data_IF_565884131848
#
_entry.id   IF_565884131848
#
_cell.length_a   1.000
_cell.length_b   1.000
_cell.length_c   1.000
_cell.angle_alpha   90.00
_cell.angle_beta   90.00
_cell.angle_gamma   90.00
#
_symmetry.space_group_name_H-M   'P 1'
#
loop_
_entity.id
_entity.type
_entity.pdbx_description
1 polymer ?
#
# COMPACT_ATOMS: atom_id res chain seq x y z
N UNK A 1 11.07 4.33 2.33
CA UNK A 1 11.64 5.89 2.77
C UNK A 1 11.86 5.98 4.21
N UNK A 2 11.48 5.36 5.36
CA UNK A 2 11.68 5.25 6.49
C UNK A 2 10.81 6.09 7.19
N UNK A 3 9.99 6.67 6.95
CA UNK A 3 9.21 8.09 7.31
C UNK A 3 7.67 7.50 7.55
N UNK A 4 6.89 8.06 8.35
CA UNK A 4 5.52 7.67 8.45
C UNK A 4 4.56 8.36 7.14
N UNK A 5 3.40 7.70 7.54
CA UNK A 5 2.40 7.85 5.89
C UNK A 5 2.51 9.85 6.08
N UNK A 6 1.94 10.26 6.92
CA UNK A 6 1.64 11.34 6.76
C UNK A 6 2.55 12.69 6.34
N UNK A 7 4.16 11.78 6.79
CA UNK A 7 5.42 12.20 6.06
C UNK A 7 5.61 12.53 4.95
N UNK A 8 5.41 10.90 3.92
CA UNK A 8 5.78 10.48 2.67
C UNK A 8 4.24 10.79 2.14
N UNK A 9 3.14 11.33 2.18
CA UNK A 9 2.31 11.18 1.36
C UNK A 9 1.64 10.59 0.54
N UNK A 10 1.88 9.09 0.71
CA UNK A 10 1.42 8.00 0.19
C UNK A 10 0.32 7.64 0.90
N UNK A 11 -0.87 8.19 1.14
CA UNK A 11 -1.89 8.17 2.48
C UNK A 11 -3.27 7.65 2.04
N UNK A 12 -3.18 6.52 0.61
CA UNK A 12 -4.17 5.49 0.23
C UNK A 12 -3.68 4.76 -1.15
N UNK A 13 -4.16 3.31 -1.01
CA UNK A 13 -3.65 2.57 -2.17
C UNK A 13 -4.31 3.23 -3.11
N UNK A 14 -5.51 3.99 -3.28
CA UNK A 14 -5.61 4.45 -4.47
C UNK A 14 -5.57 5.97 -4.83
N UNK A 15 -4.78 6.58 -5.58
CA UNK A 15 -5.17 7.87 -6.37
C UNK A 15 -6.25 8.59 -5.91
N UNK A 16 -6.47 9.65 -5.37
CA UNK A 16 -7.29 10.37 -5.86
C UNK A 16 -7.59 12.41 -5.53
N UNK A 17 -8.58 12.88 -6.48
CA UNK A 17 -8.29 14.08 -6.24
C UNK A 17 -9.94 14.47 -6.15
N UNK A 18 -10.20 15.28 -5.09
CA UNK A 18 -10.91 16.07 -4.43
C UNK A 18 -11.76 17.17 -4.90
N UNK A 19 -11.33 17.37 -5.70
CA UNK A 19 -12.07 18.63 -6.34
C UNK A 19 -12.67 18.41 -7.95
N UNK A 20 -12.17 16.93 -8.18
CA UNK A 20 -12.80 16.56 -9.49
C UNK A 20 -13.60 15.09 -9.04
N UNK A 21 -13.32 14.47 -8.49
CA UNK A 21 -14.39 13.09 -7.95
C UNK A 21 -13.48 12.01 -8.29
N UNK A 22 -12.15 12.62 -9.02
CA UNK A 22 -11.71 11.07 -9.41
C UNK A 22 -10.85 10.13 -8.45
N UNK A 23 -11.19 8.76 -8.54
CA UNK A 23 -10.54 7.73 -8.14
C UNK A 23 -9.84 6.99 -8.86
N UNK A 24 -8.95 6.79 -8.43
CA UNK A 24 -8.11 5.54 -9.25
C UNK A 24 -7.71 4.10 -8.24
N UNK A 25 -7.74 2.70 -8.67
CA UNK A 25 -7.28 1.92 -8.21
C UNK A 25 -6.32 1.92 -7.70
N UNK A 26 -6.00 0.54 -6.95
CA UNK A 26 -4.60 0.34 -6.58
C UNK A 26 -3.71 0.56 -8.06
N UNK A 27 -3.60 -0.56 -8.91
CA UNK A 27 -2.68 -0.74 -10.33
C UNK A 27 -2.57 0.67 -10.99
N UNK A 28 -3.78 1.12 -11.22
CA UNK A 28 -3.38 2.38 -12.18
C UNK A 28 -2.47 3.60 -10.74
N UNK A 29 -2.82 3.55 -9.84
CA UNK A 29 -1.73 4.69 -8.77
C UNK A 29 -0.59 4.22 -9.01
N UNK A 30 -0.01 2.77 -9.11
CA UNK A 30 1.37 2.60 -9.09
C UNK A 30 2.08 3.35 -10.05
N UNK A 31 1.20 3.28 -11.59
CA UNK A 31 1.89 4.64 -12.58
C UNK A 31 1.84 5.75 -12.18
N UNK A 32 1.10 6.71 -11.11
CA UNK A 32 1.14 7.64 -10.67
C UNK A 32 2.00 8.81 -10.03
N UNK A 33 3.05 8.64 -10.61
CA UNK A 33 4.81 9.63 -10.15
C UNK A 33 4.04 10.83 -9.16
N UNK A 34 2.86 11.98 -9.55
CA UNK A 34 2.84 12.96 -8.60
C UNK A 34 2.41 12.03 -7.31
N UNK A 35 1.78 11.07 -7.44
CA UNK A 35 0.95 10.05 -5.71
C UNK A 35 2.54 9.80 -5.03
N UNK A 36 3.38 9.32 -5.81
CA UNK A 36 4.64 8.50 -5.11
C UNK A 36 5.86 9.32 -4.39
N UNK A 37 5.91 10.62 -5.89
CA UNK A 37 7.27 11.54 -6.06
C UNK A 37 6.14 12.72 -4.84
N UNK A 38 6.11 13.06 -3.79
CA UNK A 38 5.57 13.84 -3.26
C UNK A 38 6.69 14.27 -1.93
N UNK A 39 7.68 14.49 -2.50
CA UNK A 39 9.13 15.05 -1.71
C UNK A 39 9.42 14.13 -0.61
N UNK A 40 9.60 12.88 -0.98
CA UNK A 40 10.10 11.78 0.03
C UNK A 40 11.24 10.79 -1.53
N UNK A 41 12.24 10.42 -0.91
CA UNK A 41 12.87 9.68 -2.07
C UNK A 41 12.53 8.14 -1.27
N UNK A 42 12.68 7.10 -2.44
CA UNK A 42 12.57 5.89 -1.76
C UNK A 42 14.10 5.10 -1.96
N UNK A 43 14.16 4.28 -1.30
CA UNK A 43 15.80 3.89 -1.19
C UNK A 43 16.50 3.44 -2.98
N UNK A 44 15.41 3.27 -3.31
CA UNK A 44 16.10 3.03 -4.89
C UNK A 44 16.81 4.52 -5.39
N UNK A 45 15.80 5.38 -5.28
CA UNK A 45 16.49 6.58 -5.73
C UNK A 45 17.50 6.95 -4.79
N UNK A 46 17.55 6.86 -3.72
CA UNK A 46 18.73 7.52 -2.96
C UNK A 46 20.47 6.35 -2.76
N UNK A 47 19.45 5.35 -3.13
CA UNK A 47 21.07 4.49 -3.16
C UNK A 47 21.76 4.79 -4.86
N UNK A 48 20.90 4.75 -5.71
CA UNK A 48 21.54 5.30 -7.15
C UNK A 48 22.05 6.87 -7.09
N UNK A 49 21.89 7.23 -6.50
CA UNK A 49 22.28 9.03 -6.28
C UNK A 49 23.25 8.84 -5.22
N UNK A 50 23.31 8.38 -4.09
CA UNK A 50 24.40 8.29 -3.37
C UNK A 50 25.90 8.17 -3.17
N UNK A 51 25.52 7.02 -4.53
CA UNK A 51 27.21 6.60 -5.21
C UNK A 51 27.94 7.47 -6.39
N UNK A 52 26.84 8.64 -6.50
CA UNK A 52 26.99 9.36 -7.59
C UNK A 52 28.33 10.80 -6.72
N UNK A 53 27.92 10.51 -5.90
CA UNK A 53 29.01 11.66 -4.59
C UNK A 53 30.37 11.45 -4.47
N UNK A 54 30.58 9.59 -4.89
CA UNK A 54 31.72 9.65 -4.60
C UNK A 54 32.90 8.78 -5.31
N UNK A 55 32.82 9.45 -6.68
CA UNK A 55 33.53 9.07 -7.54
C UNK A 55 33.01 7.69 -8.29
N UNK A 56 32.29 6.96 -7.57
CA UNK A 56 32.20 5.70 -7.45
C UNK A 56 31.00 5.52 -9.10
N UNK A 57 30.28 4.91 -9.62
CA UNK A 57 28.98 4.67 -10.73
C UNK A 57 28.39 4.40 -8.89
N UNK A 58 26.95 4.72 -9.34
CA UNK A 58 25.81 4.99 -8.55
C UNK A 58 25.41 3.07 -8.02
N UNK A 59 25.18 3.09 -7.10
CA UNK A 59 24.78 2.08 -6.86
C UNK A 59 23.58 1.26 -7.48
N UNK A 60 23.50 0.30 -8.09
CA UNK A 60 22.63 -0.05 -9.02
C UNK A 60 21.72 -0.81 -8.73
N UNK A 61 19.89 -0.71 -8.39
CA UNK A 61 18.66 -0.91 -7.82
C UNK A 61 17.75 -1.75 -8.72
N UNK A 62 17.09 -2.53 -8.01
CA UNK A 62 16.38 -3.15 -9.01
C UNK A 62 14.46 -2.94 -8.12
N UNK A 63 13.91 -3.05 -9.04
CA UNK A 63 11.92 -3.32 -8.47
C UNK A 63 11.26 -4.48 -9.49
N UNK A 64 11.11 -5.28 -8.46
CA UNK A 64 10.20 -6.70 -9.35
C UNK A 64 8.70 -6.01 -8.66
N UNK A 65 7.98 -5.56 -9.20
CA UNK A 65 6.39 -5.65 -8.88
C UNK A 65 5.88 -4.74 -7.09
N UNK A 66 7.22 -4.10 -6.38
CA UNK A 66 6.95 -3.43 -5.30
C UNK A 66 5.78 -2.15 -5.34
N UNK A 67 5.43 -1.63 -5.12
CA UNK A 67 4.98 -0.78 -4.86
C UNK A 67 5.58 0.50 -5.21
N UNK A 68 5.30 1.38 -5.90
CA UNK A 68 6.18 3.11 -5.99
C UNK A 68 7.57 2.34 -7.14
N UNK A 69 7.27 1.36 -6.92
CA UNK A 69 8.91 1.02 -8.36
C UNK A 69 8.36 1.47 -9.81
N UNK A 70 6.94 1.18 -9.99
CA UNK A 70 6.50 2.11 -11.62
C UNK A 70 7.29 2.92 -11.63
N UNK A 71 6.95 4.29 -10.87
CA UNK A 71 6.96 5.45 -10.80
C UNK A 71 8.72 6.22 -10.60
N UNK A 72 8.37 7.48 -11.43
CA UNK A 72 9.51 8.27 -11.25
C UNK A 72 9.54 8.99 -10.23
N UNK A 73 10.60 9.28 -10.00
CA UNK A 73 10.89 10.57 -8.44
C UNK A 73 11.54 11.44 -9.01
N UNK A 74 11.66 12.67 -8.85
CA UNK A 74 12.33 14.14 -9.72
C UNK A 74 12.88 13.67 -10.96
N UNK A 75 11.80 12.88 -11.90
CA UNK A 75 12.62 12.20 -13.46
C UNK A 75 13.00 11.30 -13.58
N UNK A 76 13.33 10.81 -12.13
CA UNK A 76 14.44 9.73 -12.19
C UNK A 76 13.73 8.06 -11.89
N UNK A 77 14.22 7.21 -12.60
CA UNK A 77 13.09 5.95 -12.61
C UNK A 77 14.38 5.11 -11.50
N UNK A 78 13.51 3.59 -10.95
CA UNK A 78 14.77 2.52 -10.26
C UNK A 78 15.76 1.75 -11.69
N UNK A 79 16.92 1.71 -11.47
CA UNK A 79 17.48 1.39 -12.61
C UNK A 79 17.26 0.14 -13.27
N UNK A 80 16.61 -1.16 -13.07
CA UNK A 80 15.44 -2.25 -13.48
C UNK A 80 14.20 -2.42 -12.57
N UNK A 81 13.49 -2.38 -13.36
CA UNK A 81 12.16 -2.83 -12.86
C UNK A 81 11.29 -4.11 -13.51
N UNK A 82 10.67 -4.31 -12.97
CA UNK A 82 9.00 -5.29 -13.32
C UNK A 82 7.76 -4.76 -12.59
N UNK A 83 6.82 -4.87 -13.67
CA UNK A 83 5.63 -4.58 -13.69
C UNK A 83 4.68 -5.29 -13.91
N UNK A 84 4.03 -5.64 -13.01
CA UNK A 84 2.56 -6.66 -13.38
C UNK A 84 2.20 -5.75 -14.20
N UNK A 85 1.55 -6.97 -14.96
CA UNK A 85 0.16 -6.70 -16.00
C UNK A 85 -1.13 -6.04 -15.53
N UNK A 86 -2.41 -5.62 -16.08
CA UNK A 86 -3.34 -4.98 -15.15
C UNK A 86 -4.37 -6.30 -14.43
N UNK A 87 -4.71 -7.58 -15.21
CA UNK A 87 -5.00 -8.39 -14.68
C UNK A 87 -3.93 -9.54 -14.07
N UNK A 88 -3.05 -9.68 -13.05
CA UNK A 88 -2.19 -10.71 -12.76
C UNK A 88 -2.85 -11.30 -11.69
N UNK A 89 -2.29 -12.48 -11.60
CA UNK A 89 -2.68 -13.65 -10.97
C UNK A 89 -1.55 -13.80 -9.98
N UNK A 90 -1.18 -13.17 -8.86
CA UNK A 90 -0.84 -13.08 -7.71
C UNK A 90 -0.44 -14.29 -7.41
N UNK A 91 -0.95 -15.91 -7.48
CA UNK A 91 -0.66 -16.88 -6.39
C UNK A 91 -0.22 -17.96 -7.52
N UNK A 92 0.09 -17.19 -8.71
CA UNK A 92 1.35 -18.51 -9.59
C UNK A 92 2.75 -18.63 -9.53
N UNK A 93 3.21 -20.07 -8.19
CA UNK A 93 4.09 -20.29 -8.08
C UNK A 93 5.47 -20.85 -8.85
N UNK A 94 4.59 -20.60 -10.27
CA UNK A 94 5.84 -20.83 -11.38
C UNK A 94 6.05 -18.97 -11.59
N UNK A 95 5.46 -18.56 -11.95
CA UNK A 95 5.72 -16.97 -11.77
C UNK A 95 7.17 -16.34 -10.65
N UNK A 96 6.61 -16.76 -9.70
CA UNK A 96 7.05 -16.55 -8.36
C UNK A 96 8.41 -17.37 -8.84
N UNK A 97 8.75 -18.11 -9.10
CA UNK A 97 10.21 -18.77 -9.49
C UNK A 97 10.78 -18.14 -10.60
N UNK A 98 10.22 -18.05 -11.25
CA UNK A 98 11.01 -17.03 -12.57
C UNK A 98 11.32 -15.79 -12.12
N UNK A 99 10.28 -14.73 -11.04
CA UNK A 99 10.92 -14.06 -10.83
C UNK A 99 12.29 -14.10 -9.83
N UNK A 100 12.61 -14.71 -9.11
CA UNK A 100 13.55 -15.50 -8.06
C UNK A 100 13.95 -15.38 -9.16
N UNK A 101 15.00 -16.37 -9.90
CA UNK A 101 15.93 -15.87 -11.01
C UNK A 101 15.94 -14.88 -11.88
N UNK A 102 14.56 -13.93 -12.14
CA UNK A 102 15.30 -12.42 -12.43
C UNK A 102 15.91 -11.90 -11.35
N UNK A 103 15.68 -11.91 -10.75
CA UNK A 103 16.24 -11.42 -9.49
C UNK A 103 17.28 -11.84 -9.20
N UNK A 104 17.60 -12.97 -9.32
CA UNK A 104 19.05 -13.29 -9.41
C UNK A 104 20.08 -13.19 -10.17
N UNK A 105 19.87 -13.22 -11.28
CA UNK A 105 20.37 -12.62 -12.85
C UNK A 105 20.96 -11.11 -12.69
N UNK A 106 20.22 -10.48 -12.10
CA UNK A 106 19.81 -8.85 -11.98
C UNK A 106 21.11 -8.76 -10.80
N UNK A 107 21.10 -9.62 -10.00
CA UNK A 107 22.53 -9.47 -9.21
C UNK A 107 23.71 -9.54 -9.54
N UNK A 108 23.55 -10.99 -10.27
CA UNK A 108 25.14 -11.36 -10.76
C UNK A 108 25.86 -11.21 -12.31
N UNK A 109 24.47 -10.77 -13.03
CA UNK A 109 24.73 -10.47 -14.33
C UNK A 109 24.44 -8.58 -14.53
N UNK A 110 23.98 -8.31 -13.99
CA UNK A 110 23.27 -6.57 -14.31
C UNK A 110 24.51 -6.01 -13.21
N UNK A 111 24.66 -6.83 -12.06
CA UNK A 111 25.69 -6.04 -11.05
C UNK A 111 24.63 -5.17 -10.19
N UNK A 112 23.40 -5.43 -9.83
CA UNK A 112 22.46 -4.74 -8.82
C UNK A 112 23.12 -5.23 -7.20
N UNK A 113 23.26 -3.75 -6.54
CA UNK A 113 23.37 -4.27 -5.56
C UNK A 113 22.24 -4.26 -4.33
N UNK A 114 20.71 -3.62 -4.67
CA UNK A 114 19.72 -3.59 -4.29
C UNK A 114 18.51 -3.91 -5.00
N UNK A 115 17.59 -5.09 -4.54
CA UNK A 115 16.22 -5.20 -5.41
C UNK A 115 15.15 -5.34 -4.12
N UNK A 116 14.07 -4.62 -4.79
CA UNK A 116 12.98 -5.24 -3.72
C UNK A 116 12.06 -5.80 -4.47
N UNK A 117 11.51 -6.77 -4.41
CA UNK A 117 10.58 -7.56 -4.35
C UNK A 117 9.63 -8.05 -3.83
N UNK A 118 8.58 -8.18 -4.44
CA UNK A 118 7.02 -8.12 -3.95
C UNK A 118 6.17 -9.02 -4.11
N UNK A 119 5.35 -9.77 -3.37
CA UNK A 119 4.22 -10.86 -4.02
C UNK A 119 3.33 -10.52 -3.19
N UNK A 120 1.86 -10.79 -4.01
CA UNK A 120 0.30 -10.04 -3.38
C UNK A 120 0.04 -11.28 -3.01
N UNK A 121 0.23 -12.44 -2.08
CA UNK A 121 0.18 -13.33 -1.08
C UNK A 121 0.89 -13.18 -0.26
N UNK A 122 0.52 -13.69 1.10
CA UNK A 122 -1.05 -14.24 1.22
C UNK A 122 -2.24 -13.17 1.41
N UNK A 123 -1.93 -12.35 0.65
CA UNK A 123 -3.30 -11.06 0.75
C UNK A 123 -4.62 -11.35 0.17
N UNK A 124 -4.05 -12.02 -1.40
CA UNK A 124 -5.57 -11.91 -2.34
C UNK A 124 -6.04 -13.05 -1.49
N UNK A 125 -5.78 -14.75 -1.42
CA UNK A 125 -6.47 -15.23 -0.57
C UNK A 125 -7.17 -15.20 0.75
N UNK A 126 -6.07 -14.26 1.35
CA UNK A 126 -6.47 -13.99 2.51
C UNK A 126 -8.27 -12.95 2.48
N UNK A 127 -7.78 -11.79 1.71
CA UNK A 127 -9.20 -11.43 1.62
C UNK A 127 -10.36 -11.85 1.03
N UNK A 128 -10.01 -12.91 0.05
CA UNK A 128 -11.40 -13.92 -0.49
C UNK A 128 -11.69 -15.00 0.40
N UNK A 129 -10.65 -15.41 0.98
CA UNK A 129 -11.28 -16.57 1.85
C UNK A 129 -11.42 -16.19 3.46
N UNK A 130 -10.79 -15.47 3.85
CA UNK A 130 -10.72 -15.07 5.11
C UNK A 130 -9.19 -15.28 5.52
N UNK A 131 -8.85 -14.50 7.09
CA UNK A 131 -7.17 -15.23 7.54
C UNK A 131 -7.40 -16.95 8.06
N UNK A 132 -8.29 -16.87 8.40
CA UNK A 132 -8.60 -18.49 9.45
C UNK A 132 -8.63 -19.43 8.92
N UNK A 133 -9.07 -19.72 6.62
CA UNK A 133 -9.22 -20.43 5.88
C UNK A 133 -8.49 -21.48 5.59
N UNK A 134 -8.49 -22.80 5.01
CA UNK A 134 -8.07 -23.47 4.57
C UNK A 134 -6.44 -23.14 3.72
N UNK A 135 -7.41 -22.56 2.30
CA UNK A 135 -7.02 -21.74 1.27
C UNK A 135 -5.65 -20.65 2.05
N UNK A 136 -6.18 -19.70 2.88
CA UNK A 136 -4.78 -19.53 3.38
C UNK A 136 -3.57 -19.94 3.94
N UNK A 137 -3.59 -21.02 4.67
CA UNK A 137 -3.17 -21.80 5.11
C UNK A 137 -2.09 -22.90 4.19
N UNK A 138 -3.26 -22.94 2.74
CA UNK A 138 -2.48 -23.45 1.64
C UNK A 138 -0.98 -22.68 0.86
N UNK A 139 -1.82 -21.11 0.91
CA UNK A 139 -1.01 -20.13 0.45
C UNK A 139 0.11 -19.79 1.61
N UNK A 140 0.23 -19.80 2.71
CA UNK A 140 1.12 -19.93 3.50
C UNK A 140 2.46 -20.97 3.51
N UNK A 141 2.17 -21.84 2.88
CA UNK A 141 3.18 -23.09 2.68
C UNK A 141 3.56 -23.03 1.70
N UNK A 142 2.65 -22.45 0.34
CA UNK A 142 3.51 -21.84 -1.06
C UNK A 142 4.06 -20.90 -0.70
N UNK A 143 4.38 -19.97 0.14
CA UNK A 143 4.82 -18.94 0.33
C UNK A 143 6.90 -19.15 1.21
N UNK A 144 6.61 -20.28 2.07
CA UNK A 144 7.46 -20.97 2.97
C UNK A 144 8.39 -22.38 2.05
N UNK A 145 7.38 -22.65 1.16
CA UNK A 145 8.73 -22.74 -0.51
C UNK A 145 8.97 -22.20 -1.16
N UNK A 146 8.91 -21.00 -1.26
CA UNK A 146 8.90 -20.00 -2.04
C UNK A 146 10.43 -18.99 -1.06
N UNK A 147 10.26 -19.02 0.34
CA UNK A 147 11.53 -18.52 0.49
C UNK A 147 12.37 -19.71 0.87
N UNK A 148 12.39 -21.08 1.39
CA UNK A 148 13.16 -21.66 0.56
C UNK A 148 13.90 -21.82 -0.87
N UNK A 149 13.21 -21.68 -1.58
CA UNK A 149 13.55 -22.08 -2.86
C UNK A 149 14.53 -20.39 -3.37
N UNK A 150 14.16 -19.30 -2.61
CA UNK A 150 14.59 -18.20 -2.75
C UNK A 150 16.40 -18.27 -2.06
N UNK A 151 16.16 -18.50 -1.06
CA UNK A 151 17.52 -19.17 -0.33
C UNK A 151 18.11 -20.41 -1.04
N UNK A 152 17.70 -21.40 -1.01
CA UNK A 152 18.63 -22.24 -2.35
C UNK A 152 19.44 -21.18 -4.08
N UNK A 153 18.50 -20.33 -4.40
CA UNK A 153 18.89 -19.64 -5.88
C UNK A 153 20.47 -18.66 -5.16
N UNK A 154 20.08 -18.38 -3.97
CA UNK A 154 21.14 -17.22 -3.31
C UNK A 154 22.09 -18.04 -2.79
N UNK A 155 22.03 -19.18 -2.67
CA UNK A 155 23.23 -20.54 -2.68
C UNK A 155 24.28 -20.47 -4.27
N UNK A 156 23.39 -21.29 -4.83
CA UNK A 156 23.66 -21.48 -6.08
C UNK A 156 23.80 -20.39 -7.01
N UNK A 157 23.72 -18.69 -7.08
CA UNK A 157 24.58 -17.84 -7.27
C UNK A 157 25.30 -17.41 -6.54
N UNK A 158 26.23 -18.16 -6.01
CA UNK A 158 27.59 -17.71 -4.82
C UNK A 158 27.41 -16.42 -3.99
N UNK A 159 26.04 -16.04 -3.43
CA UNK A 159 26.00 -14.61 -2.88
C UNK A 159 25.52 -15.52 -1.82
N UNK A 160 25.45 -16.07 -0.74
CA UNK A 160 25.49 -16.66 0.40
C UNK A 160 25.85 -15.71 1.34
N UNK A 161 27.04 -15.73 1.09
CA UNK A 161 28.07 -14.83 2.26
C UNK A 161 28.30 -13.00 1.54
N UNK A 162 27.39 -12.75 0.93
CA UNK A 162 27.51 -11.21 0.14
C UNK A 162 26.18 -10.42 0.09
N UNK A 163 25.28 -11.14 -0.05
CA UNK A 163 23.93 -10.97 -0.21
C UNK A 163 22.96 -11.17 1.49
N UNK A 164 22.54 -9.63 1.89
CA UNK A 164 21.56 -9.76 2.76
C UNK A 164 20.11 -10.01 2.29
N UNK A 165 19.17 -11.40 3.43
CA UNK A 165 17.93 -11.35 2.71
C UNK A 165 17.17 -10.75 3.84
N UNK A 166 16.58 -9.86 3.56
CA UNK A 166 15.48 -9.34 4.54
C UNK A 166 13.75 -9.94 4.38
N UNK A 167 13.07 -10.74 4.56
CA UNK A 167 11.64 -10.96 4.22
C UNK A 167 10.78 -10.23 5.41
N UNK A 168 10.13 -9.55 4.91
CA UNK A 168 8.87 -9.06 5.97
C UNK A 168 7.75 -8.70 5.15
N UNK A 169 6.54 -8.30 5.42
CA UNK A 169 5.26 -7.94 5.23
C UNK A 169 4.91 -6.73 5.50
N UNK A 170 3.74 -6.21 4.81
CA UNK A 170 3.34 -4.77 4.95
C UNK A 170 1.98 -4.38 6.36
N UNK A 171 1.57 -5.68 6.57
CA UNK A 171 0.07 -5.58 7.15
C UNK A 171 -0.11 -7.12 7.23
N UNK A 172 -1.00 -7.16 8.65
CA UNK A 172 -1.73 -8.44 9.08
C UNK A 172 -3.23 -8.78 8.67
N UNK A 173 -4.05 -9.35 9.27
CA UNK A 173 -5.00 -9.66 8.26
C UNK A 173 -6.39 -10.12 9.12
N UNK A 174 -7.42 -9.15 8.92
CA UNK A 174 -8.93 -9.86 10.20
C UNK A 174 -9.92 -10.16 9.27
N UNK A 175 -10.95 -11.72 9.78
CA UNK A 175 -11.99 -11.26 9.57
C UNK A 175 -13.42 -10.30 9.55
N UNK A 176 -13.56 -10.35 8.86
CA UNK A 176 -15.03 -9.15 8.54
C UNK A 176 -15.92 -9.58 9.09
N UNK A 177 -16.61 -8.83 10.29
CA UNK A 177 -17.74 -9.11 10.68
C UNK A 177 -19.16 -8.36 10.12
N UNK A 178 -19.85 -9.42 9.56
CA UNK A 178 -20.81 -9.39 8.90
C UNK A 178 -22.39 -8.92 10.01
N UNK A 179 -22.27 -8.72 11.10
CA UNK A 179 -23.81 -8.48 11.59
C UNK A 179 -23.25 -6.59 12.65
N UNK A 180 -24.02 -6.29 12.52
CA UNK A 180 -24.03 -5.15 12.76
C UNK A 180 -23.18 -3.90 12.00
N UNK A 181 -23.27 -3.94 10.89
CA UNK A 181 -22.12 -3.24 9.96
C UNK A 181 -22.31 -1.82 9.88
N UNK A 182 -21.22 -0.97 9.50
CA UNK A 182 -21.74 0.41 9.25
C UNK A 182 -21.89 1.06 7.99
N UNK A 183 -23.37 1.42 8.04
CA UNK A 183 -23.53 1.66 7.06
C UNK A 183 -24.21 2.78 7.18
N UNK A 184 -23.32 3.86 5.95
CA UNK A 184 -23.53 5.54 6.42
C UNK A 184 -24.95 6.09 6.04
N UNK A 185 -25.22 5.81 4.56
CA UNK A 185 -26.12 5.64 4.49
C UNK A 185 -27.60 5.80 4.47
N UNK A 186 -27.69 4.99 5.82
CA UNK A 186 -28.68 4.79 7.11
C UNK A 186 -28.56 5.26 8.64
N UNK A 187 -27.73 6.03 8.54
CA UNK A 187 -27.66 7.02 9.25
C UNK A 187 -28.50 8.39 9.57
N UNK A 188 -29.53 8.64 10.54
CA UNK A 188 -30.41 9.32 10.81
C UNK A 188 -29.82 10.93 10.36
N UNK A 189 -30.54 11.86 9.75
CA UNK A 189 -30.07 12.81 9.54
C UNK A 189 -28.43 13.33 8.80
N UNK A 190 -28.12 11.67 8.21
CA UNK A 190 -26.96 12.19 7.07
C UNK A 190 -27.58 11.98 5.79
N UNK A 191 -26.47 12.82 4.92
CA UNK A 191 -27.25 12.95 3.68
C UNK A 191 -26.09 12.87 2.84
N UNK A 192 -25.63 12.11 1.81
CA UNK A 192 -24.76 12.35 0.91
C UNK A 192 -24.81 13.68 -0.25
N UNK A 193 -26.02 14.35 0.12
CA UNK A 193 -26.07 15.67 -0.52
C UNK A 193 -25.17 16.50 -0.16
N UNK A 194 -24.84 16.65 1.43
CA UNK A 194 -23.78 17.23 1.90
C UNK A 194 -22.33 16.98 1.71
N UNK A 195 -22.18 16.26 0.89
CA UNK A 195 -20.31 15.64 0.86
C UNK A 195 -20.05 16.56 -0.71
N UNK A 196 -19.11 16.45 -1.17
CA UNK A 196 -18.37 17.17 -2.27
C UNK A 196 -17.14 15.80 -2.55
N UNK A 197 -17.10 15.62 -1.75
CA UNK A 197 -16.19 13.65 -2.57
C UNK A 197 -16.13 12.83 -1.15
N UNK A 198 -16.10 11.49 -1.66
CA UNK A 198 -16.14 10.61 -0.88
C UNK A 198 -15.63 9.70 -1.17
N UNK A 199 -14.37 8.74 -0.52
CA UNK A 199 -14.01 7.82 0.13
C UNK A 199 -14.20 6.71 0.89
N UNK A 200 -14.92 6.08 0.65
CA UNK A 200 -15.44 4.77 1.35
C UNK A 200 -15.86 3.76 0.96
N UNK A 201 -16.25 2.96 1.21
CA UNK A 201 -16.26 1.49 0.53
C UNK A 201 -14.94 0.38 0.54
N UNK A 202 -13.80 1.00 1.30
CA UNK A 202 -12.26 0.84 0.95
C UNK A 202 -12.06 0.16 2.47
N UNK A 203 -12.89 -0.92 3.20
CA UNK A 203 -12.60 -1.64 4.15
C UNK A 203 -12.87 -0.56 5.36
N UNK A 204 -12.31 -0.89 6.83
CA UNK A 204 -12.40 0.19 7.74
C UNK A 204 -11.99 1.46 7.66
N UNK A 205 -11.78 2.47 6.29
CA UNK A 205 -11.11 3.69 6.48
C UNK A 205 -12.27 4.55 5.43
N UNK A 206 -12.34 5.49 5.81
CA UNK A 206 -13.17 6.39 5.00
C UNK A 206 -12.54 8.38 5.04
N UNK A 207 -12.70 8.44 4.27
CA UNK A 207 -12.30 10.23 4.33
C UNK A 207 -13.47 10.85 3.62
N UNK A 208 -13.93 12.03 3.71
CA UNK A 208 -14.68 12.97 3.83
C UNK A 208 -14.41 14.91 3.43
N UNK A 209 -15.02 14.71 2.32
CA UNK A 209 -15.12 16.41 1.98
C UNK A 209 -16.05 16.76 2.33
N UNK A 210 -16.93 16.99 3.48
CA UNK A 210 -18.38 17.94 3.73
C UNK A 210 -18.68 19.01 2.69
N UNK A 211 -19.33 19.29 2.03
CA UNK A 211 -19.48 21.01 0.97
C UNK A 211 -19.51 21.91 2.18
N UNK A 212 -19.24 23.10 1.76
CA UNK A 212 -18.99 24.28 2.64
C UNK A 212 -20.07 24.71 3.24
N UNK A 213 -20.02 24.98 4.97
CA UNK A 213 -20.59 24.97 5.69
C UNK A 213 -21.31 23.90 6.24
N UNK A 214 -20.91 22.67 5.58
CA UNK A 214 -21.60 21.54 6.14
C UNK A 214 -20.68 20.74 7.20
N UNK A 215 -19.72 20.90 7.32
CA UNK A 215 -18.93 20.29 8.53
C UNK A 215 -18.98 20.16 9.67
N UNK A 216 -19.51 21.21 10.31
CA UNK A 216 -20.04 20.82 11.24
C UNK A 216 -20.95 19.76 11.46
N UNK A 217 -22.18 20.02 10.71
CA UNK A 217 -23.27 18.83 10.61
C UNK A 217 -23.31 17.92 10.25
N UNK A 218 -21.76 16.94 9.14
CA UNK A 218 -21.84 16.02 9.04
C UNK A 218 -21.55 15.33 10.13
N UNK A 219 -20.02 15.83 10.59
CA UNK A 219 -19.16 15.79 11.54
C UNK A 219 -20.40 15.25 12.91
N UNK A 220 -21.12 16.06 13.33
CA UNK A 220 -22.29 16.01 14.75
C UNK A 220 -23.40 14.89 14.46
N UNK A 221 -23.61 14.49 13.22
CA UNK A 221 -24.08 13.40 12.90
C UNK A 221 -23.66 12.38 12.92
N UNK A 222 -22.26 11.67 12.38
CA UNK A 222 -21.63 11.08 12.08
C UNK A 222 -20.80 10.90 13.56
N UNK A 223 -20.06 11.37 14.34
CA UNK A 223 -19.15 11.11 15.48
C UNK A 223 -19.64 10.16 16.26
N UNK A 224 -21.10 9.83 16.50
CA UNK A 224 -21.55 8.85 17.48
C UNK A 224 -22.53 8.17 17.04
N UNK A 225 -23.02 8.12 15.87
CA UNK A 225 -23.79 7.22 14.34
C UNK A 225 -23.25 5.88 15.20
N UNK A 226 -22.51 5.40 15.16
CA UNK A 226 -22.25 3.56 15.19
C UNK A 226 -21.28 3.66 16.36
N UNK A 227 -21.28 2.50 17.65
CA UNK A 227 -20.67 2.27 18.42
C UNK A 227 -18.99 1.53 18.24
N UNK A 228 -19.03 1.23 16.99
CA UNK A 228 -17.45 0.84 16.24
C UNK A 228 -17.09 1.65 14.70
N UNK A 229 -18.11 3.19 14.76
CA UNK A 229 -17.06 4.51 14.31
C UNK A 229 -16.63 4.49 14.85
N UNK A 230 -15.49 5.18 14.87
CA UNK A 230 -14.41 6.66 14.76
C UNK A 230 -14.95 7.84 13.62
N UNK A 231 -14.98 8.81 13.98
CA UNK A 231 -15.06 10.12 13.05
C UNK A 231 -14.02 10.80 13.92
N UNK A 232 -13.36 11.59 13.25
CA UNK A 232 -12.42 12.67 13.62
C UNK A 232 -12.45 14.01 12.49
N UNK A 233 -13.17 14.98 13.24
CA UNK A 233 -12.02 15.87 12.45
C UNK A 233 -10.21 16.02 11.95
N UNK A 234 -9.81 16.09 10.97
CA UNK A 234 -8.23 16.42 10.52
C UNK A 234 -7.19 16.72 11.84
N UNK A 235 -7.96 17.62 12.87
CA UNK A 235 -6.56 18.40 13.82
C UNK A 235 -7.10 17.38 15.20
N UNK A 236 -8.00 16.65 14.78
CA UNK A 236 -9.00 16.20 16.14
C UNK A 236 -8.12 14.66 16.18
N UNK A 237 -7.66 14.20 15.07
CA UNK A 237 -7.43 12.65 14.70
C UNK A 237 -5.87 12.44 15.95
N UNK A 238 -5.81 11.38 16.16
CA UNK A 238 -4.91 10.72 17.19
C UNK A 238 -3.68 10.95 16.69
N UNK A 239 -2.55 11.87 17.60
CA UNK A 239 -0.91 11.93 16.92
C UNK A 239 -0.12 10.39 16.76
N UNK A 240 -0.58 9.69 17.47
CA UNK A 240 -0.06 8.65 17.73
C UNK A 240 -0.14 7.58 16.20
N UNK A 241 -0.79 7.72 15.72
CA UNK A 241 -1.25 6.98 13.88
C UNK A 241 0.06 7.82 13.23
N UNK A 242 0.52 8.56 13.29
CA UNK A 242 1.11 9.49 12.60
C UNK A 242 0.24 9.17 10.57
N UNK A 243 -0.59 9.94 10.93
CA UNK A 243 -1.48 9.92 9.55
C UNK A 243 -1.91 11.16 9.04
N UNK A 244 -2.63 11.72 9.85
CA UNK A 244 -3.69 12.68 9.79
C UNK A 244 -3.11 14.07 9.20
N UNK A 245 -1.96 14.46 9.78
CA UNK A 245 -0.97 15.76 9.40
C UNK A 245 -0.56 15.64 7.78
N UNK A 246 -0.68 15.52 6.98
CA UNK A 246 -1.15 15.77 5.24
C UNK A 246 -1.74 16.54 4.68
N UNK A 247 -1.30 17.57 3.70
CA UNK A 247 -2.59 18.07 2.76
C UNK A 247 -3.52 17.40 1.98
N UNK A 248 -3.12 16.09 1.34
CA UNK A 248 -4.34 14.96 1.07
C UNK A 248 -4.78 13.97 2.09
N UNK A 249 -5.21 14.64 3.21
CA UNK A 249 -6.00 14.06 4.11
C UNK A 249 -7.58 15.06 4.13
N UNK A 250 -8.43 14.32 3.89
CA UNK A 250 -9.80 15.39 3.76
C UNK A 250 -9.71 15.75 5.05
N UNK A 251 -10.93 17.13 5.47
CA UNK A 251 -11.30 17.42 6.78
C UNK A 251 -11.76 16.42 7.40
N UNK A 252 -12.46 15.16 7.11
CA UNK A 252 -13.00 14.23 8.05
C UNK A 252 -12.60 13.02 7.87
N UNK A 253 -11.90 12.20 8.75
CA UNK A 253 -11.78 10.92 8.93
C UNK A 253 -12.67 9.75 9.43
N UNK A 254 -12.55 8.78 9.30
CA UNK A 254 -13.81 7.58 9.54
C UNK A 254 -12.05 6.60 9.96
N UNK A 255 -12.89 5.89 10.64
CA UNK A 255 -12.10 4.25 10.53
C UNK A 255 -12.87 3.19 11.97
N UNK A 256 -13.03 2.19 11.54
CA UNK A 256 -13.87 1.09 12.07
C UNK A 256 -13.26 0.54 13.06
N UNK A 257 -13.49 -0.12 14.11
CA UNK A 257 -13.08 -1.39 14.69
C UNK A 257 -12.59 -2.57 14.31
N UNK A 258 -11.30 -3.29 14.99
CA UNK A 258 -11.20 -4.06 14.12
C UNK A 258 -12.14 -5.46 13.12
N UNK A 259 -12.07 -5.60 12.75
CA UNK A 259 -13.62 -6.63 11.85
C UNK A 259 -14.29 -6.22 11.08
N UNK A 260 -14.72 -4.82 11.31
CA UNK A 260 -15.89 -3.89 10.79
C UNK A 260 -14.99 -2.90 9.52
N UNK A 261 -15.92 -2.88 8.45
CA UNK A 261 -15.61 -2.08 7.61
C UNK A 261 -16.98 -1.11 7.25
N UNK A 262 -16.37 -0.33 6.25
CA UNK A 262 -17.90 1.09 6.53
C UNK A 262 -18.11 1.10 4.83
N UNK A 263 -19.75 0.77 4.88
CA UNK A 263 -20.34 0.99 3.75
C UNK A 263 -20.78 2.32 4.01
N UNK A 264 -20.38 2.92 2.83
CA UNK A 264 -21.39 4.23 1.93
C UNK A 264 -22.55 4.12 1.92
#
# INVERSE_FOLDING_TARGET
TGRYIENHGVIHNMWFNTSTGVRLPYYTTQGISSWWDNGSLPIWITAQRQAKCLHSQGLKTGSVYFPGGRAKYQGEEVNKKLVEPALFNYSNETNWRQNIDTVMEWFTVDNLDFIALYFGEPDSSGHKFGPESTERKNMIKQVDRTVGYLRQRIRESGLESKLNLIITSDHGMQTVIKTNEIVIRTINNFTFKDIDFQLLDYGPNGLLVPKEGKLEHVYSVLKNAHPKLHVYKKEEFPKRFHYANHPRITPLLLYGDPGYVIHG
#
